data_IF_165760557598
#
_entry.id   IF_165760557598
#
_cell.length_a   1.000
_cell.length_b   1.000
_cell.length_c   1.000
_cell.angle_alpha   90.00
_cell.angle_beta   90.00
_cell.angle_gamma   90.00
#
_symmetry.space_group_name_H-M   'P 1'
#
loop_
_entity.id
_entity.type
_entity.pdbx_description
1 polymer ?
#
# COMPACT_ATOMS: atom_id res chain seq x y z
N UNK A 1 -17.42 -5.50 23.94
CA UNK A 1 -16.74 -4.63 24.61
C UNK A 1 -17.13 -4.94 26.69
N UNK A 2 -16.79 -5.45 27.14
CA UNK A 2 -17.30 -5.84 28.44
C UNK A 2 -17.84 -4.62 29.33
N UNK A 3 -19.34 -4.56 29.42
CA UNK A 3 -20.26 -3.28 30.10
C UNK A 3 -20.39 -3.77 31.06
N UNK A 4 -20.30 -2.55 31.74
CA UNK A 4 -20.44 -2.79 33.38
C UNK A 4 -22.18 -3.51 33.33
N UNK A 5 -21.88 -4.22 34.42
CA UNK A 5 -23.43 -4.83 34.81
C UNK A 5 -24.12 -3.54 36.10
N UNK A 6 -25.10 -4.09 35.68
CA UNK A 6 -26.18 -3.76 36.76
C UNK A 6 -25.30 -3.89 38.22
N UNK A 7 -25.06 -2.97 39.43
CA UNK A 7 -25.10 -3.30 40.03
C UNK A 7 -23.01 -3.85 40.12
N UNK A 8 -22.61 -4.43 39.67
CA UNK A 8 -20.77 -4.63 39.60
C UNK A 8 -19.78 -3.43 38.99
N UNK A 9 -19.22 -3.23 39.71
CA UNK A 9 -18.12 -2.51 38.86
C UNK A 9 -16.97 -2.99 38.10
N UNK A 10 -16.30 -3.14 36.93
CA UNK A 10 -15.12 -3.18 36.55
C UNK A 10 -14.29 -3.91 36.99
N UNK A 11 -14.00 -5.09 37.21
CA UNK A 11 -12.87 -5.34 38.06
C UNK A 11 -11.40 -4.58 37.43
N UNK A 12 -10.57 -4.53 38.12
CA UNK A 12 -9.46 -4.05 37.37
C UNK A 12 -8.44 -4.00 35.98
N UNK A 13 -8.90 -5.37 36.01
CA UNK A 13 -8.49 -6.18 34.24
C UNK A 13 -9.66 -6.12 33.61
N UNK A 14 -10.88 -5.79 33.82
CA UNK A 14 -11.32 -5.78 32.87
C UNK A 14 -11.76 -4.08 32.16
N UNK A 15 -10.98 -3.39 33.23
CA UNK A 15 -11.18 -1.68 32.70
C UNK A 15 -10.08 -1.25 31.98
N UNK A 16 -9.11 -2.27 32.37
CA UNK A 16 -7.89 -2.45 31.60
C UNK A 16 -7.80 -2.81 30.15
N UNK A 17 -8.80 -3.94 30.13
CA UNK A 17 -9.26 -4.25 28.94
C UNK A 17 -10.26 -3.62 28.05
N UNK A 18 -10.81 -3.03 28.48
CA UNK A 18 -11.58 -1.97 28.33
C UNK A 18 -11.98 -0.92 27.37
N UNK A 19 -10.38 -0.33 28.31
CA UNK A 19 -9.49 0.75 27.92
C UNK A 19 -8.64 0.80 26.33
N UNK A 20 -8.53 -0.89 26.23
CA UNK A 20 -7.41 -0.87 25.53
C UNK A 20 -8.60 -1.11 24.29
N UNK A 21 -9.75 -1.80 24.51
CA UNK A 21 -10.61 -1.62 23.36
C UNK A 21 -11.34 -0.44 22.72
N UNK A 22 -11.21 0.31 23.87
CA UNK A 22 -12.24 2.15 23.32
C UNK A 22 -10.60 2.72 22.97
N UNK A 23 -9.73 2.53 23.30
CA UNK A 23 -8.11 3.16 22.40
C UNK A 23 -8.74 2.68 20.94
N UNK A 24 -8.75 1.17 20.74
CA UNK A 24 -8.31 1.00 19.37
C UNK A 24 -10.14 0.61 18.27
N UNK A 25 -11.21 1.21 18.77
CA UNK A 25 -12.25 1.28 18.60
C UNK A 25 -12.54 1.89 16.84
N UNK A 26 -11.79 3.20 17.05
CA UNK A 26 -11.89 3.98 15.48
C UNK A 26 -11.41 3.38 14.49
N UNK A 27 -10.52 1.99 14.85
CA UNK A 27 -9.87 1.49 13.84
C UNK A 27 -10.67 0.53 12.93
N UNK A 28 -11.69 0.07 13.83
CA UNK A 28 -13.08 -0.82 13.50
C UNK A 28 -13.61 0.05 12.02
N UNK A 29 -14.47 0.80 13.05
CA UNK A 29 -15.06 1.78 11.85
C UNK A 29 -14.20 2.40 10.52
N UNK A 30 -12.56 2.89 10.16
CA UNK A 30 -12.14 3.00 9.62
C UNK A 30 -11.81 1.81 8.63
N UNK A 31 -11.70 0.56 9.11
CA UNK A 31 -11.40 -0.74 8.11
C UNK A 31 -12.40 -1.53 7.71
N UNK A 32 -13.64 -1.57 8.49
CA UNK A 32 -14.73 -2.38 8.10
C UNK A 32 -16.21 -1.52 7.46
N UNK A 33 -16.51 -2.23 7.30
CA UNK A 33 -17.54 -1.78 6.20
C UNK A 33 -18.69 -2.16 7.43
N UNK A 34 -19.31 -0.59 8.06
CA UNK A 34 -20.30 -0.18 9.11
C UNK A 34 -21.96 -0.49 8.55
N UNK A 35 -22.56 -1.24 9.67
CA UNK A 35 -23.98 -1.08 9.37
C UNK A 35 -24.51 -0.10 10.53
N UNK A 36 -25.19 1.28 9.55
CA UNK A 36 -25.84 2.45 10.38
C UNK A 36 -27.24 1.63 10.56
N UNK A 37 -27.60 1.64 11.70
CA UNK A 37 -29.00 1.57 11.69
C UNK A 37 -29.76 2.83 12.13
N UNK A 38 -30.10 3.59 11.65
CA UNK A 38 -30.48 4.78 11.78
C UNK A 38 -31.93 5.32 12.36
N UNK A 39 -31.92 5.77 14.01
CA UNK A 39 -33.65 6.47 14.07
C UNK A 39 -33.20 7.46 14.30
N UNK A 40 -34.73 8.49 14.74
CA UNK A 40 -34.75 9.40 15.10
C UNK A 40 -33.66 10.25 15.69
N UNK A 41 -32.85 9.58 16.61
CA UNK A 41 -32.17 10.14 17.57
C UNK A 41 -31.03 10.10 17.37
N UNK A 42 -30.36 9.52 16.59
CA UNK A 42 -29.19 9.08 15.55
C UNK A 42 -28.45 10.30 15.75
N UNK A 43 -28.72 11.40 14.86
CA UNK A 43 -28.11 12.87 14.74
C UNK A 43 -27.61 13.45 16.16
N UNK A 44 -28.09 13.18 17.71
CA UNK A 44 -28.19 13.65 18.57
C UNK A 44 -27.15 12.93 19.38
N UNK A 45 -26.56 12.17 19.55
CA UNK A 45 -25.89 11.16 20.08
C UNK A 45 -24.19 11.35 19.53
N UNK A 46 -23.52 11.30 20.84
CA UNK A 46 -22.08 11.51 20.14
C UNK A 46 -21.73 9.85 19.91
N UNK A 47 -21.47 9.14 19.93
CA UNK A 47 -21.12 7.72 19.56
C UNK A 47 -21.54 7.47 18.02
N UNK A 48 -22.91 7.37 18.05
CA UNK A 48 -23.21 7.11 16.70
C UNK A 48 -23.33 8.05 15.59
N UNK A 49 -22.54 9.69 16.05
CA UNK A 49 -22.12 10.60 14.94
C UNK A 49 -20.76 10.12 14.73
N UNK A 50 -19.64 9.79 15.94
CA UNK A 50 -18.44 9.97 15.31
C UNK A 50 -18.09 8.55 14.83
N UNK A 51 -18.90 7.47 15.30
CA UNK A 51 -18.82 5.85 14.41
C UNK A 51 -19.11 6.04 13.27
N UNK A 52 -20.00 6.48 12.99
CA UNK A 52 -20.39 6.82 11.71
C UNK A 52 -19.33 8.45 10.58
N UNK A 53 -18.76 8.85 11.13
CA UNK A 53 -18.26 9.91 10.55
C UNK A 53 -16.59 9.39 10.60
N UNK A 54 -16.02 8.23 11.38
CA UNK A 54 -15.30 7.22 11.11
C UNK A 54 -14.87 6.67 9.88
N UNK A 55 -16.45 5.74 9.86
CA UNK A 55 -16.63 4.79 8.93
C UNK A 55 -16.91 5.40 7.32
N UNK A 56 -16.78 7.07 7.66
CA UNK A 56 -16.99 7.70 6.21
C UNK A 56 -15.59 8.02 5.53
N UNK A 57 -14.76 7.77 6.16
CA UNK A 57 -13.10 8.01 6.06
C UNK A 57 -12.26 7.10 5.37
N UNK A 58 -11.08 7.61 4.72
CA UNK A 58 -10.42 6.70 3.98
C UNK A 58 -9.33 7.04 4.15
N UNK A 59 -8.39 6.36 4.86
CA UNK A 59 -7.06 6.29 5.63
C UNK A 59 -6.07 5.87 3.71
N UNK A 60 -5.12 6.88 3.83
CA UNK A 60 -3.73 6.95 3.38
C UNK A 60 -2.98 7.78 3.67
N UNK A 61 -1.87 7.40 2.72
CA UNK A 61 -0.27 7.83 2.86
C UNK A 61 -0.50 9.68 3.24
N UNK A 62 -1.50 10.40 3.25
CA UNK A 62 -1.79 11.52 2.53
C UNK A 62 -2.25 11.81 4.42
N UNK A 63 -2.64 10.74 4.94
CA UNK A 63 -4.24 10.54 6.16
C UNK A 63 -5.25 10.28 5.75
N UNK A 64 -6.51 11.14 6.88
CA UNK A 64 -8.11 10.56 6.56
C UNK A 64 -8.39 11.42 5.90
N UNK A 65 -9.38 11.29 4.86
CA UNK A 65 -9.60 11.81 3.68
C UNK A 65 -11.35 11.14 3.89
N UNK A 66 -12.40 12.28 3.32
CA UNK A 66 -13.66 12.05 3.11
C UNK A 66 -13.77 11.19 2.03
N UNK A 67 -14.63 10.12 2.55
CA UNK A 67 -14.25 9.04 1.81
C UNK A 67 -15.62 9.24 0.45
N UNK A 68 -16.31 10.26 0.18
CA UNK A 68 -17.13 10.40 -1.25
C UNK A 68 -15.70 10.55 -2.05
N UNK A 69 -15.71 8.84 -2.33
CA UNK A 69 -14.70 8.92 -3.40
C UNK A 69 -14.94 9.32 -4.68
N UNK A 70 -15.23 10.84 -5.02
CA UNK A 70 -14.69 11.04 -6.72
C UNK A 70 -12.98 10.86 -6.78
N UNK A 71 -12.87 9.74 -7.25
CA UNK A 71 -11.64 8.93 -8.47
C UNK A 71 -11.31 8.00 -8.07
N UNK A 72 -11.85 6.69 -7.60
CA UNK A 72 -11.01 5.33 -7.32
C UNK A 72 -12.49 4.54 -7.52
N UNK A 73 -12.58 4.32 -8.53
CA UNK A 73 -13.90 2.87 -9.42
C UNK A 73 -12.79 2.04 -8.86
N UNK A 74 -11.85 1.76 -8.49
CA UNK A 74 -10.59 0.51 -8.12
C UNK A 74 -11.13 -0.22 -7.11
N UNK A 75 -11.28 1.15 -5.82
CA UNK A 75 -11.04 0.19 -4.51
C UNK A 75 -12.90 0.20 -4.22
N UNK A 76 -13.66 0.74 -4.95
CA UNK A 76 -15.01 0.25 -4.70
C UNK A 76 -15.58 -0.97 -5.30
N UNK A 77 -15.16 -1.66 -6.50
CA UNK A 77 -15.40 -2.57 -6.92
C UNK A 77 -14.64 -3.80 -6.16
N UNK A 78 -13.50 -3.51 -5.64
CA UNK A 78 -12.76 -4.81 -4.80
C UNK A 78 -13.13 -4.92 -3.10
N UNK A 79 -13.60 -3.64 -2.45
CA UNK A 79 -13.96 -3.69 -1.44
C UNK A 79 -15.53 -3.70 -0.57
N UNK A 80 -16.71 -3.34 -1.74
CA UNK A 80 -17.71 -2.93 -1.43
C UNK A 80 -17.97 -1.11 -0.49
N UNK A 81 -19.10 -1.09 -0.31
CA UNK A 81 -19.72 0.27 -0.14
C UNK A 81 -18.70 0.35 1.84
N UNK A 82 -18.35 1.54 1.86
CA UNK A 82 -17.83 1.25 3.68
C UNK A 82 -19.25 1.76 4.92
N UNK A 83 -19.96 1.81 4.11
CA UNK A 83 -20.94 1.86 5.27
C UNK A 83 -22.56 1.73 4.34
N UNK A 84 -23.25 1.27 5.01
CA UNK A 84 -25.19 1.10 5.16
C UNK A 84 -25.92 1.72 6.02
N UNK A 85 -26.54 2.38 5.27
CA UNK A 85 -27.51 3.00 6.37
C UNK A 85 -28.72 2.76 6.19
N UNK A 86 -29.56 2.14 7.16
CA UNK A 86 -30.77 1.80 7.19
C UNK A 86 -31.26 2.83 8.26
N UNK A 87 -32.21 3.06 7.75
CA UNK A 87 -33.88 3.85 8.47
C UNK A 87 -34.32 3.30 8.97
N UNK A 88 -34.91 2.90 10.50
CA UNK A 88 -35.80 1.71 11.04
C UNK A 88 -36.82 2.99 12.04
N UNK A 89 -38.02 2.01 12.11
CA UNK A 89 -38.53 2.66 13.12
C UNK A 89 -39.62 3.79 12.02
N UNK A 90 -39.90 5.21 12.63
CA UNK A 90 -40.26 6.19 12.38
C UNK A 90 -39.20 7.33 11.47
N UNK A 91 -38.05 6.76 11.39
CA UNK A 91 -36.92 7.74 10.87
C UNK A 91 -36.86 7.55 9.04
N UNK A 92 -37.48 8.97 8.80
CA UNK A 92 -37.75 8.60 7.31
C UNK A 92 -36.50 8.69 6.16
N UNK A 93 -36.57 8.08 5.03
CA UNK A 93 -35.42 7.72 4.40
C UNK A 93 -34.43 8.83 4.19
N UNK A 94 -35.28 9.76 3.96
CA UNK A 94 -33.84 11.20 3.93
C UNK A 94 -32.94 12.05 4.85
N UNK A 95 -33.06 11.10 6.41
CA UNK A 95 -32.37 11.16 6.75
C UNK A 95 -30.48 10.27 6.69
N UNK A 96 -31.05 9.46 5.87
CA UNK A 96 -29.63 8.86 4.71
C UNK A 96 -28.95 10.05 4.53
N UNK A 97 -29.40 10.79 3.71
CA UNK A 97 -28.97 12.04 3.01
C UNK A 97 -28.70 13.31 4.09
N UNK A 98 -29.56 13.65 4.71
CA UNK A 98 -28.75 14.30 6.06
C UNK A 98 -27.58 13.94 6.93
N UNK A 99 -27.23 12.66 7.08
CA UNK A 99 -26.31 12.23 7.74
C UNK A 99 -24.67 12.30 6.77
N UNK A 100 -25.07 11.52 5.63
CA UNK A 100 -24.20 12.22 4.05
C UNK A 100 -23.77 13.41 4.39
N UNK A 101 -24.54 14.03 4.31
CA UNK A 101 -24.39 15.69 4.47
C UNK A 101 -23.42 16.45 5.54
N UNK A 102 -24.01 15.74 6.17
CA UNK A 102 -23.01 16.31 7.85
C UNK A 102 -21.81 16.00 7.86
N UNK A 103 -21.18 14.38 7.45
CA UNK A 103 -20.04 13.80 8.00
C UNK A 103 -19.26 13.28 6.42
N UNK A 104 -20.05 13.44 5.37
CA UNK A 104 -19.38 12.96 4.82
C UNK A 104 -17.81 13.44 3.95
N UNK A 105 -17.95 14.80 3.67
CA UNK A 105 -17.26 15.83 3.57
C UNK A 105 -16.02 16.43 4.77
N UNK A 106 -16.71 15.99 5.98
CA UNK A 106 -15.48 16.69 7.47
C UNK A 106 -14.56 16.33 7.29
N UNK A 107 -13.60 16.98 7.44
CA UNK A 107 -11.57 16.77 8.07
C UNK A 107 -11.83 16.43 9.85
N UNK A 108 -11.16 15.74 10.38
CA UNK A 108 -10.92 15.61 11.24
C UNK A 108 -11.50 16.57 12.43
N UNK A 109 -10.60 17.89 11.66
CA UNK A 109 -10.85 19.16 12.77
C UNK A 109 -12.07 19.60 12.28
N UNK A 110 -12.94 19.57 11.45
CA UNK A 110 -14.05 20.28 11.80
C UNK A 110 -15.14 18.91 12.54
N UNK A 111 -14.61 17.95 12.01
CA UNK A 111 -15.50 16.96 13.02
C UNK A 111 -15.22 16.50 14.35
N UNK A 112 -13.99 17.09 14.71
CA UNK A 112 -13.65 17.50 16.36
C UNK A 112 -14.73 18.56 16.99
N UNK A 113 -14.57 19.89 16.21
CA UNK A 113 -15.69 21.00 16.64
C UNK A 113 -16.90 20.46 16.51
N UNK A 114 -17.44 19.42 15.28
CA UNK A 114 -18.69 19.57 15.27
C UNK A 114 -19.31 18.95 16.45
N UNK A 115 -18.77 17.58 16.47
CA UNK A 115 -18.70 16.68 18.03
C UNK A 115 -18.55 17.41 19.02
N UNK A 116 -17.79 18.33 19.40
CA UNK A 116 -17.63 19.02 20.69
C UNK A 116 -18.73 19.75 21.52
N UNK A 117 -19.51 20.01 20.35
CA UNK A 117 -20.70 20.90 20.95
C UNK A 117 -21.59 20.09 21.58
N UNK A 118 -22.64 21.03 22.60
CA UNK A 118 -23.13 20.71 23.85
C UNK A 118 -24.40 20.21 23.52
N UNK A 119 -25.14 20.42 22.02
CA UNK A 119 -26.19 19.93 21.65
C UNK A 119 -26.12 18.32 21.55
N UNK A 120 -24.86 17.99 21.39
CA UNK A 120 -24.18 16.16 21.14
C UNK A 120 -23.98 15.71 21.91
N UNK A 121 -24.88 14.84 22.42
CA UNK A 121 -25.47 14.63 24.01
C UNK A 121 -24.23 13.25 23.78
N UNK A 122 -23.78 12.69 25.36
CA UNK A 122 -23.01 11.59 25.69
C UNK A 122 -23.44 11.48 26.91
N UNK A 123 -23.40 10.01 27.11
CA UNK A 123 -23.48 9.28 28.42
C UNK A 123 -22.76 9.70 29.66
N UNK A 124 -21.35 9.70 28.74
CA UNK A 124 -20.20 9.95 29.72
C UNK A 124 -19.28 11.29 28.97
N UNK A 125 -19.47 12.30 29.33
CA UNK A 125 -18.14 13.24 29.32
C UNK A 125 -17.16 12.67 28.93
N UNK A 126 -16.51 12.20 29.60
CA UNK A 126 -14.95 11.72 29.95
C UNK A 126 -14.51 11.05 29.05
N UNK A 127 -15.43 10.43 28.22
CA UNK A 127 -15.34 9.65 26.87
C UNK A 127 -15.04 10.71 25.64
N UNK A 128 -16.31 11.37 25.47
CA UNK A 128 -16.27 12.31 24.69
C UNK A 128 -14.97 12.99 24.74
N UNK A 129 -14.46 13.37 25.70
CA UNK A 129 -12.94 14.37 25.75
C UNK A 129 -11.91 13.63 25.50
N UNK A 130 -11.56 12.18 25.32
CA UNK A 130 -10.95 11.32 25.39
C UNK A 130 -10.99 10.91 23.68
N UNK A 131 -11.70 11.00 23.04
CA UNK A 131 -12.11 10.66 21.81
C UNK A 131 -11.77 11.75 20.69
N UNK A 132 -12.20 13.06 21.52
CA UNK A 132 -12.01 14.39 20.29
C UNK A 132 -10.17 14.39 20.46
N UNK A 133 -9.84 14.20 21.77
CA UNK A 133 -8.19 14.85 21.71
C UNK A 133 -7.25 13.05 20.49
N UNK A 134 -8.15 11.92 20.80
CA UNK A 134 -7.44 11.05 19.77
C UNK A 134 -8.42 11.19 18.61
N UNK A 135 -8.88 11.72 17.97
CA UNK A 135 -9.64 12.29 16.79
C UNK A 135 -8.83 13.47 16.19
N UNK A 136 -8.12 13.72 16.57
CA UNK A 136 -6.74 14.86 15.88
C UNK A 136 -5.43 14.09 15.76
N UNK A 137 -5.20 13.08 16.75
CA UNK A 137 -3.84 12.13 16.44
C UNK A 137 -4.24 11.73 15.42
N UNK A 138 -5.20 11.02 15.09
CA UNK A 138 -5.57 10.16 14.33
C UNK A 138 -5.19 9.81 12.65
N UNK A 139 -5.17 11.42 12.59
CA UNK A 139 -4.71 11.54 11.16
C UNK A 139 -3.19 11.32 11.03
N UNK A 140 -2.31 11.63 12.05
CA UNK A 140 -1.17 11.74 12.09
C UNK A 140 -0.58 10.20 12.37
N UNK A 141 -1.36 9.47 13.45
CA UNK A 141 -1.35 7.70 13.27
C UNK A 141 -1.57 6.88 12.05
N UNK A 142 -2.14 7.88 11.05
CA UNK A 142 -3.05 7.10 9.69
C UNK A 142 -1.32 7.24 8.52
N UNK A 143 -1.07 8.66 9.05
CA UNK A 143 0.29 9.21 7.63
C UNK A 143 1.21 8.05 8.67
N UNK A 144 1.84 8.17 9.61
CA UNK A 144 2.57 6.89 10.57
C UNK A 144 2.79 5.82 9.82
N UNK A 145 1.36 5.25 10.21
CA UNK A 145 1.17 3.56 9.41
C UNK A 145 1.42 3.86 8.39
N UNK A 146 1.23 4.34 7.42
CA UNK A 146 1.14 4.35 6.13
C UNK A 146 2.76 4.49 5.73
N UNK A 147 3.74 5.37 6.27
CA UNK A 147 5.31 6.15 6.37
C UNK A 147 6.11 4.44 6.49
N UNK A 148 4.96 3.79 7.79
CA UNK A 148 6.13 2.54 8.39
C UNK A 148 5.79 1.33 7.28
N UNK A 149 4.54 1.47 6.93
CA UNK A 149 4.17 0.14 5.74
C UNK A 149 5.11 0.42 4.84
N UNK A 150 5.42 1.81 3.98
CA UNK A 150 6.18 2.29 2.83
C UNK A 150 7.78 1.41 3.17
N UNK A 151 8.04 1.99 4.13
CA UNK A 151 9.68 1.76 4.42
C UNK A 151 9.65 0.29 4.78
N UNK A 152 8.39 -0.55 4.95
CA UNK A 152 8.93 -1.82 4.46
C UNK A 152 8.80 -2.52 3.15
N UNK A 153 7.93 -2.02 2.39
CA UNK A 153 7.17 -2.15 1.28
C UNK A 153 8.29 -2.17 0.02
N UNK A 154 8.57 -0.59 0.13
CA UNK A 154 9.97 -0.65 -0.77
C UNK A 154 10.78 -1.73 -0.92
N UNK A 155 11.48 -1.86 0.03
CA UNK A 155 13.25 -3.15 0.14
C UNK A 155 12.11 -4.29 -0.16
N UNK A 156 10.63 -4.79 0.31
CA UNK A 156 10.47 -6.07 -0.20
C UNK A 156 10.05 -6.00 -1.82
N UNK A 157 9.06 -5.25 -2.17
CA UNK A 157 9.28 -4.87 -3.79
C UNK A 157 10.39 -4.91 -4.83
N UNK A 158 11.54 -3.72 -4.58
CA UNK A 158 12.96 -3.61 -5.14
C UNK A 158 13.39 -5.16 -5.09
N UNK A 159 13.62 -6.05 -3.80
CA UNK A 159 13.73 -7.52 -3.63
C UNK A 159 13.37 -8.26 -4.59
N UNK A 160 12.17 -7.97 -5.06
CA UNK A 160 11.10 -9.12 -5.20
C UNK A 160 11.45 -8.66 -6.98
N UNK A 161 10.95 -7.52 -7.04
CA UNK A 161 11.80 -6.78 -9.13
C UNK A 161 13.48 -7.31 -9.45
N UNK A 162 14.30 -7.26 -8.10
CA UNK A 162 15.50 -7.79 -8.53
C UNK A 162 15.51 -9.28 -8.64
N UNK A 163 14.62 -9.69 -7.78
CA UNK A 163 14.93 -11.53 -8.12
C UNK A 163 14.29 -11.98 -8.93
N UNK A 164 12.67 -11.37 -9.44
CA UNK A 164 12.37 -11.34 -11.06
C UNK A 164 13.11 -11.07 -12.06
N UNK A 165 14.19 -9.92 -12.01
CA UNK A 165 15.03 -9.65 -12.96
C UNK A 165 16.20 -10.47 -13.27
N UNK A 166 16.66 -11.36 -12.01
CA UNK A 166 17.63 -12.22 -12.24
C UNK A 166 17.07 -13.37 -12.12
N UNK A 167 15.84 -13.55 -12.62
CA UNK A 167 15.18 -15.12 -12.74
C UNK A 167 14.69 -14.50 -14.05
N UNK A 168 14.46 -13.35 -15.01
CA UNK A 168 14.52 -13.08 -16.14
C UNK A 168 16.04 -12.99 -17.32
N UNK A 169 17.08 -13.02 -16.46
CA UNK A 169 18.17 -13.04 -16.29
C UNK A 169 18.83 -11.93 -17.51
N UNK A 170 18.08 -10.43 -17.39
CA UNK A 170 18.60 -8.96 -17.61
C UNK A 170 19.52 -8.27 -17.00
N UNK A 171 19.75 -8.79 -15.79
CA UNK A 171 20.75 -7.78 -15.16
C UNK A 171 22.14 -8.20 -15.32
N UNK A 172 22.60 -6.94 -16.18
CA UNK A 172 24.08 -7.28 -16.61
C UNK A 172 25.44 -6.77 -15.27
N UNK A 173 24.96 -6.37 -14.36
CA UNK A 173 25.71 -6.65 -13.25
C UNK A 173 24.80 -6.94 -11.76
N UNK A 174 24.61 -8.07 -11.14
CA UNK A 174 24.19 -8.23 -9.68
C UNK A 174 24.73 -7.25 -9.12
N UNK A 175 23.91 -6.68 -8.23
CA UNK A 175 25.14 -5.76 -7.27
C UNK A 175 24.36 -6.64 -5.34
N UNK A 176 25.24 -7.83 -5.49
CA UNK A 176 25.51 -8.36 -4.43
C UNK A 176 25.03 -7.58 -3.26
N UNK A 177 25.41 -6.48 -3.32
CA UNK A 177 25.07 -5.68 -1.85
C UNK A 177 23.57 -5.18 -1.34
N UNK A 178 22.94 -4.67 -2.66
CA UNK A 178 21.26 -4.66 -2.67
C UNK A 178 20.86 -6.40 -2.70
N UNK A 179 21.32 -7.57 -2.91
CA UNK A 179 20.85 -8.54 -3.27
C UNK A 179 20.72 -9.04 -1.57
N UNK A 180 22.08 -8.87 -0.98
CA UNK A 180 22.17 -9.31 0.38
C UNK A 180 21.13 -9.05 1.48
N UNK A 181 20.75 -7.62 1.09
CA UNK A 181 20.15 -6.18 1.81
C UNK A 181 19.02 -6.75 1.70
N UNK A 182 18.55 -7.37 0.31
CA UNK A 182 17.17 -7.91 0.58
C UNK A 182 17.00 -9.09 0.76
N UNK A 183 17.60 -10.25 0.70
CA UNK A 183 17.44 -11.32 1.74
C UNK A 183 17.56 -11.33 2.99
N UNK A 184 18.21 -10.57 3.91
CA UNK A 184 18.03 -10.22 5.34
C UNK A 184 17.04 -9.17 5.82
N UNK A 185 16.08 -8.51 4.97
CA UNK A 185 15.04 -7.82 5.11
C UNK A 185 13.67 -8.69 4.89
N UNK A 186 13.71 -10.10 3.87
CA UNK A 186 12.73 -10.50 3.75
C UNK A 186 12.35 -12.09 4.63
N UNK A 187 12.00 -11.60 5.77
CA UNK A 187 11.61 -12.81 7.02
C UNK A 187 10.20 -13.41 6.43
N UNK A 188 9.36 -12.36 5.45
CA UNK A 188 8.26 -12.66 5.43
C UNK A 188 7.84 -13.44 3.97
N UNK A 189 8.77 -14.15 3.21
CA UNK A 189 9.19 -14.95 1.67
C UNK A 189 8.61 -16.84 2.68
N UNK A 190 8.24 -17.15 1.38
CA UNK A 190 8.18 -18.37 1.30
C UNK A 190 9.29 -19.23 1.41
N UNK A 191 9.67 -20.55 2.33
CA UNK A 191 11.47 -20.56 2.35
C UNK A 191 12.26 -21.02 1.36
N UNK A 192 11.12 -21.52 0.37
CA UNK A 192 11.74 -22.40 -1.07
C UNK A 192 12.48 -21.68 -1.64
N UNK A 193 11.23 -19.55 -1.78
CA UNK A 193 11.82 -18.50 -2.74
C UNK A 193 13.00 -18.16 -2.17
N UNK A 194 13.50 -18.10 -0.60
CA UNK A 194 14.69 -17.72 0.19
C UNK A 194 15.42 -17.75 -0.37
N UNK A 195 15.82 -20.14 -0.76
CA UNK A 195 16.70 -20.61 -0.36
C UNK A 195 16.82 -20.56 -2.31
N UNK A 196 16.30 -20.37 -3.07
CA UNK A 196 16.48 -20.05 -4.31
C UNK A 196 17.17 -19.14 -4.34
N UNK A 197 16.74 -17.42 -3.93
CA UNK A 197 17.61 -16.50 -3.66
C UNK A 197 18.97 -16.69 -3.20
N UNK A 198 19.22 -17.56 -2.02
CA UNK A 198 20.60 -17.41 -1.48
C UNK A 198 21.27 -18.25 -2.68
N UNK A 199 20.69 -19.22 -2.86
CA UNK A 199 21.10 -19.92 -4.15
C UNK A 199 21.80 -19.07 -5.43
N UNK A 200 21.07 -18.04 -6.03
CA UNK A 200 21.55 -17.13 -6.23
C UNK A 200 22.76 -16.27 -6.32
N UNK A 201 22.69 -15.68 -5.07
CA UNK A 201 23.36 -15.07 -4.56
C UNK A 201 24.58 -15.34 -4.42
N UNK A 202 25.18 -16.67 -3.98
CA UNK A 202 26.23 -17.95 -4.34
C UNK A 202 26.47 -18.09 -5.59
N UNK A 203 26.08 -17.91 -6.28
CA UNK A 203 26.45 -18.08 -7.57
C UNK A 203 26.74 -16.55 -8.50
N UNK A 204 26.34 -15.67 -7.91
CA UNK A 204 26.25 -14.41 -7.91
C UNK A 204 28.05 -14.05 -7.44
N UNK A 205 28.28 -14.35 -6.17
CA UNK A 205 29.36 -14.14 -5.92
C UNK A 205 30.40 -14.80 -6.28
N UNK A 206 30.11 -16.19 -7.06
CA UNK A 206 31.35 -17.08 -7.12
C UNK A 206 31.28 -16.15 -9.20
N UNK A 207 30.54 -16.01 -9.81
CA UNK A 207 30.97 -14.97 -11.08
C UNK A 207 31.53 -13.66 -10.59
N UNK A 208 31.30 -13.01 -9.42
CA UNK A 208 32.14 -11.94 -9.34
C UNK A 208 33.79 -12.47 -8.93
N UNK A 209 34.28 -12.99 -7.86
CA UNK A 209 35.18 -13.73 -7.95
C UNK A 209 36.06 -14.10 -8.22
N UNK A 210 35.67 -14.95 -9.70
CA UNK A 210 36.55 -15.18 -10.78
C UNK A 210 36.71 -14.21 -11.22
N UNK A 211 35.82 -13.48 -11.72
CA UNK A 211 35.97 -12.20 -12.74
C UNK A 211 37.33 -11.78 -11.45
N UNK A 212 37.29 -11.26 -11.10
CA UNK A 212 38.38 -10.35 -9.90
C UNK A 212 39.68 -11.45 -10.65
N UNK A 213 39.37 -12.47 -9.67
CA UNK A 213 40.83 -12.98 -9.96
C UNK A 213 41.18 -13.35 -11.37
N UNK A 214 40.16 -13.38 -12.32
CA UNK A 214 40.93 -13.18 -13.69
C UNK A 214 40.99 -12.12 -14.31
N UNK A 215 41.23 -10.79 -13.72
CA UNK A 215 41.51 -9.77 -14.09
C UNK A 215 42.96 -9.54 -12.93
N UNK A 216 43.07 -10.04 -12.00
CA UNK A 216 44.47 -9.90 -11.77
C UNK A 216 45.41 -11.49 -12.03
N UNK A 217 44.92 -12.29 -13.05
CA UNK A 217 45.69 -13.03 -14.06
C UNK A 217 46.33 -12.82 -15.14
N UNK A 218 45.88 -11.63 -15.71
CA UNK A 218 45.29 -11.51 -17.32
C UNK A 218 47.02 -11.06 -17.43
N UNK A 219 47.65 -11.08 -19.05
CA UNK A 219 48.57 -10.43 -18.97
C UNK A 219 48.39 -9.34 -19.62
N UNK A 220 49.07 -8.45 -19.91
CA UNK A 220 50.57 -8.31 -19.26
C UNK A 220 50.80 -8.35 -18.03
N UNK A 221 51.85 -8.75 -16.89
CA UNK A 221 51.51 -8.48 -15.52
C UNK A 221 52.27 -7.05 -14.92
N UNK A 222 51.61 -5.80 -15.59
CA UNK A 222 52.42 -4.65 -14.92
C UNK A 222 51.45 -4.56 -13.75
N UNK A 223 52.25 -4.11 -12.84
CA UNK A 223 52.07 -3.75 -11.51
C UNK A 223 50.78 -3.93 -11.30
N UNK A 224 50.35 -5.39 -10.69
CA UNK A 224 49.27 -5.80 -10.23
C UNK A 224 49.62 -5.44 -8.46
N UNK A 225 48.94 -5.09 -7.56
CA UNK A 225 49.11 -4.95 -6.05
C UNK A 225 49.28 -6.10 -5.29
N UNK A 226 50.31 -6.77 -4.69
CA UNK A 226 50.55 -8.08 -4.06
C UNK A 226 49.22 -7.88 -3.08
N UNK A 227 49.00 -6.88 -2.41
CA UNK A 227 47.90 -7.44 -1.50
C UNK A 227 46.20 -7.32 -2.19
N UNK A 228 46.11 -6.94 -3.80
CA UNK A 228 44.82 -7.24 -4.17
C UNK A 228 44.85 -8.51 -5.25
N UNK A 229 45.81 -8.91 -4.85
CA UNK A 229 46.08 -10.58 -5.66
C UNK A 229 45.58 -11.47 -4.54
N UNK A 230 46.34 -11.26 -3.35
CA UNK A 230 45.95 -11.27 -1.86
C UNK A 230 44.46 -11.98 -1.87
N UNK A 231 44.10 -10.34 -1.83
CA UNK A 231 42.43 -10.50 -1.64
C UNK A 231 41.26 -10.92 -2.22
N UNK A 232 41.81 -11.38 -3.69
CA UNK A 232 41.06 -11.70 -4.88
C UNK A 232 41.14 -13.23 -4.69
N UNK A 233 42.63 -13.88 -3.88
CA UNK A 233 42.21 -15.60 -3.89
C UNK A 233 41.78 -15.81 -2.65
N UNK A 234 41.97 -15.07 -1.51
CA UNK A 234 41.22 -15.39 -0.11
C UNK A 234 39.24 -14.76 -0.62
N UNK A 235 39.09 -13.86 -1.05
CA UNK A 235 37.44 -14.21 -1.89
C UNK A 235 37.34 -15.35 -2.47
N UNK A 236 38.19 -15.98 -3.77
CA UNK A 236 37.84 -16.81 -4.69
C UNK A 236 37.51 -17.97 -3.67
N UNK A 237 38.54 -18.46 -3.04
CA UNK A 237 38.31 -19.37 -1.72
C UNK A 237 37.42 -19.64 -0.81
N UNK A 238 37.13 -18.77 -0.58
CA UNK A 238 35.64 -18.45 0.34
C UNK A 238 34.12 -18.69 -0.18
N UNK A 239 34.45 -19.05 -1.72
CA UNK A 239 32.99 -19.13 -2.64
C UNK A 239 33.40 -20.31 -3.15
N UNK A 240 34.35 -21.14 -3.07
CA UNK A 240 35.12 -22.46 -3.60
C UNK A 240 34.94 -22.66 -5.12
N UNK A 241 35.56 -21.65 -5.40
CA UNK A 241 36.44 -21.53 -7.12
C UNK A 241 37.82 -22.55 -7.29
N UNK A 242 37.58 -23.25 -8.24
CA UNK A 242 38.54 -24.86 -8.31
C UNK A 242 40.31 -24.42 -7.63
N UNK A 243 40.52 -25.09 -7.30
CA UNK A 243 42.26 -25.22 -6.77
C UNK A 243 43.44 -24.46 -8.05
N UNK A 244 43.07 -25.17 -9.59
CA UNK A 244 43.46 -25.29 -10.71
C UNK A 244 43.79 -23.33 -10.92
N UNK A 245 42.74 -22.63 -10.32
CA UNK A 245 42.91 -21.29 -10.41
C UNK A 245 42.97 -20.38 -9.77
N UNK A 246 43.24 -20.86 -8.62
CA UNK A 246 43.86 -19.99 -7.37
C UNK A 246 45.79 -20.69 -8.00
N UNK A 247 46.00 -21.95 -8.06
CA UNK A 247 47.43 -22.27 -8.45
C UNK A 247 47.92 -20.86 -9.18
N UNK A 248 47.35 -20.53 -10.33
CA UNK A 248 47.41 -19.85 -11.41
C UNK A 248 48.04 -18.29 -11.03
N UNK A 249 46.60 -18.15 -9.96
CA UNK A 249 47.37 -16.81 -8.87
C UNK A 249 48.19 -16.42 -8.10
N UNK A 250 48.78 -17.94 -7.53
CA UNK A 250 49.65 -17.84 -6.51
C UNK A 250 51.56 -17.96 -7.16
N UNK A 251 51.25 -18.63 -8.77
CA UNK A 251 52.16 -18.22 -9.60
C UNK A 251 52.87 -16.89 -10.02
N UNK A 252 51.49 -16.04 -10.46
CA UNK A 252 51.92 -14.08 -10.73
C UNK A 252 52.06 -13.54 -9.21
N UNK A 253 51.90 -13.78 -8.25
CA UNK A 253 52.82 -12.93 -6.69
C UNK A 253 54.26 -14.04 -7.00
N UNK A 254 54.57 -15.44 -7.38
CA UNK A 254 55.86 -15.42 -7.30
C UNK A 254 56.73 -14.93 -8.24
N UNK A 255 56.29 -14.92 -9.66
CA UNK A 255 56.80 -14.44 -10.68
C UNK A 255 56.91 -12.44 -10.39
N UNK A 256 56.27 -11.90 -9.70
CA UNK A 256 56.08 -10.82 -8.98
C UNK A 256 57.21 -10.29 -7.88
N UNK A 257 57.35 -11.48 -6.94
CA UNK A 257 58.10 -11.28 -5.56
C UNK A 257 59.79 -11.36 -6.80
N UNK A 258 60.00 -11.80 -7.73
CA UNK A 258 61.30 -12.50 -8.19
C UNK A 258 61.24 -11.19 -9.33
N UNK A 259 60.62 -10.20 -10.04
CA UNK A 259 61.11 -9.36 -10.44
C UNK A 259 61.30 -7.98 -9.76
N UNK A 260 60.87 -8.29 -8.61
CA UNK A 260 61.48 -7.12 -7.32
C UNK A 260 62.33 -6.99 -6.85
N UNK A 261 63.17 -8.00 -6.77
CA UNK A 261 64.43 -8.73 -6.53
C UNK A 261 65.42 -8.34 -7.84
N UNK A 262 64.90 -8.90 -9.18
CA UNK A 262 65.88 -8.04 -10.09
C UNK A 262 65.74 -6.23 -10.01
N UNK A 263 64.82 -5.76 -9.77
CA UNK A 263 64.66 -4.13 -9.97
C UNK A 263 65.45 -4.00 -8.85
N UNK A 264 65.62 -4.33 -7.55
CA UNK A 264 66.85 -3.75 -6.55
C UNK A 264 68.21 -4.44 -7.19
N UNK A 265 68.21 -5.55 -7.58
CA UNK A 265 69.66 -5.53 -8.19
C UNK A 265 70.20 -4.50 -9.30
N UNK A 266 69.20 -4.04 -10.17
CA UNK A 266 69.10 -3.04 -11.46
C UNK A 266 69.45 -1.93 -10.85
N UNK A 267 68.94 -1.72 -9.71
CA UNK A 267 68.76 -0.14 -8.89
C UNK A 267 70.44 -0.37 -8.23
N UNK A 268 70.90 -1.00 -7.23
CA UNK A 268 72.44 -1.68 -7.15
C UNK A 268 73.53 -1.58 -8.09
N UNK A 269 73.30 -1.56 -9.05
CA UNK A 269 73.85 -1.99 -10.32
C UNK A 269 74.06 -0.80 -10.68
N UNK A 270 72.97 0.32 -11.06
CA UNK A 270 73.05 1.64 -11.08
C UNK A 270 73.69 2.61 -10.05
N UNK A 271 73.47 2.39 -9.16
CA UNK A 271 74.47 3.34 -8.21
C UNK A 271 75.42 3.11 -8.26
N UNK A 272 75.88 1.71 -9.05
CA UNK A 272 77.74 1.41 -8.96
C UNK A 272 78.03 2.07 -10.38
N UNK A 273 77.30 2.03 -11.31
CA UNK A 273 77.47 3.11 -12.52
C UNK A 273 78.02 4.37 -12.27
N UNK A 274 76.99 4.82 -11.67
CA UNK A 274 77.15 6.63 -11.15
C UNK A 274 77.87 6.84 -10.53
N UNK A 275 78.48 5.84 -9.36
CA UNK A 275 80.17 5.99 -8.53
C UNK A 275 81.50 5.94 -9.50
N UNK A 276 81.10 5.03 -10.96
CA UNK A 276 82.40 5.27 -11.90
C UNK A 276 82.37 6.26 -12.80
N UNK A 277 80.83 7.31 -13.25
CA UNK A 277 80.85 8.20 -14.00
C UNK A 277 81.79 9.32 -13.02
N UNK A 278 81.51 9.60 -11.97
CA UNK A 278 82.35 10.33 -10.80
C UNK A 278 83.93 10.11 -10.99
N UNK A 279 84.44 9.18 -10.90
CA UNK A 279 85.75 8.77 -10.95
C UNK A 279 86.33 9.02 -12.18
N UNK A 280 85.42 8.84 -13.40
CA UNK A 280 86.16 8.96 -14.86
C UNK A 280 86.20 10.65 -14.94
N UNK A 281 85.61 11.37 -14.22
CA UNK A 281 85.33 13.21 -14.29
C UNK A 281 86.46 13.26 -13.86
N UNK A 282 87.41 13.02 -13.05
CA UNK A 282 88.98 13.02 -12.21
C UNK A 282 90.20 13.42 -13.35
N UNK A 283 90.16 12.57 -14.23
CA UNK A 283 91.21 12.36 -15.15
C UNK A 283 91.31 12.68 -16.47
N UNK A 284 90.36 14.17 -16.55
CA UNK A 284 90.64 14.60 -18.31
C UNK A 284 90.81 15.94 -18.26
N UNK A 285 91.43 16.41 -18.28
CA UNK A 285 91.85 18.09 -18.27
C UNK A 285 91.39 18.79 -19.59
N UNK A 286 90.75 19.65 -19.85
CA UNK A 286 90.78 21.29 -20.45
C UNK A 286 91.00 20.87 -21.75
N UNK A 287 89.77 21.38 -22.17
CA UNK A 287 89.61 22.52 -23.56
C UNK A 287 88.39 23.20 -23.59
N UNK A 288 88.84 24.42 -23.86
CA UNK A 288 88.03 25.29 -24.16
C UNK A 288 86.53 25.68 -23.67
N UNK A 289 86.54 25.79 -22.43
CA UNK A 289 85.06 25.90 -21.26
C UNK A 289 84.68 26.85 -21.99
N UNK A 290 84.51 28.06 -22.73
CA UNK A 290 83.87 28.81 -23.30
C UNK A 290 82.66 28.48 -24.39
N UNK A 291 83.26 27.72 -25.43
CA UNK A 291 82.17 27.17 -26.57
C UNK A 291 81.46 26.18 -26.08
N UNK A 292 82.31 24.94 -25.42
CA UNK A 292 81.56 23.64 -25.14
C UNK A 292 79.97 24.61 -24.34
N UNK A 293 80.25 25.64 -23.60
CA UNK A 293 78.98 26.11 -22.66
C UNK A 293 78.23 26.69 -23.10
N UNK A 294 78.45 27.46 -24.63
CA UNK A 294 78.02 28.03 -25.15
C UNK A 294 77.06 27.04 -25.65
N UNK A 295 77.58 25.93 -26.50
CA UNK A 295 76.86 24.90 -27.01
C UNK A 295 76.08 24.01 -26.35
N UNK A 296 76.47 24.30 -25.25
CA UNK A 296 75.48 23.31 -24.07
C UNK A 296 74.11 23.86 -24.10
N UNK A 297 74.23 25.27 -23.77
CA UNK A 297 73.17 25.80 -23.21
C UNK A 297 72.09 26.12 -24.29
N UNK A 298 73.08 25.77 -25.74
CA UNK A 298 72.22 25.88 -27.50
C UNK A 298 71.47 24.62 -27.20
N UNK A 299 72.15 23.27 -26.70
CA UNK A 299 71.09 22.11 -26.90
C UNK A 299 70.44 22.38 -26.10
N UNK A 300 70.65 22.66 -24.80
CA UNK A 300 69.62 22.67 -23.72
C UNK A 300 68.24 23.61 -24.00
N UNK A 301 68.32 24.89 -25.01
CA UNK A 301 67.53 25.12 -24.54
C UNK A 301 66.64 24.86 -26.44
N UNK A 302 67.09 24.13 -27.28
CA UNK A 302 66.72 23.21 -27.94
C UNK A 302 66.49 22.02 -27.56
N UNK A 303 66.56 21.01 -26.56
CA UNK A 303 66.11 20.41 -25.82
C UNK A 303 64.18 20.12 -25.23
N UNK A 304 64.59 22.20 -24.30
CA UNK A 304 63.53 22.04 -23.88
C UNK A 304 62.81 22.96 -24.56
N UNK A 305 63.13 23.56 -25.79
CA UNK A 305 61.64 24.08 -27.02
C UNK A 305 61.17 22.89 -27.71
N UNK A 306 61.93 21.81 -27.70
CA UNK A 306 61.41 20.31 -28.33
C UNK A 306 60.62 19.71 -27.45
N UNK A 307 60.71 19.96 -25.93
CA UNK A 307 59.79 19.32 -25.12
C UNK A 307 58.64 20.22 -25.10
N UNK A 308 58.60 21.22 -25.13
CA UNK A 308 57.56 22.26 -24.99
C UNK A 308 56.61 22.04 -26.36
N UNK A 309 57.23 21.52 -27.77
CA UNK A 309 56.59 21.58 -28.47
C UNK A 309 55.72 20.13 -28.68
N UNK A 310 56.49 19.07 -27.57
CA UNK A 310 55.48 17.97 -27.68
C UNK A 310 54.76 17.69 -26.39
N UNK A 311 54.82 18.70 -25.93
CA UNK A 311 53.79 19.17 -24.25
C UNK A 311 53.09 19.84 -25.10
N UNK A 312 52.49 20.67 -25.76
CA UNK A 312 51.73 21.53 -26.72
C UNK A 312 50.91 20.63 -28.23
N UNK A 313 51.86 18.89 -28.46
CA UNK A 313 51.45 18.58 -29.17
C UNK A 313 50.17 17.32 -28.37
N UNK A 314 50.95 16.94 -27.43
CA UNK A 314 50.15 15.82 -26.80
C UNK A 314 48.96 16.83 -26.03
N UNK A 315 49.10 17.84 -25.27
CA UNK A 315 48.14 18.49 -24.99
C UNK A 315 46.43 19.20 -26.35
N UNK A 316 47.18 19.84 -27.04
CA UNK A 316 46.73 19.07 -28.44
C UNK A 316 45.21 18.12 -28.96
N UNK A 317 45.95 17.30 -28.60
CA UNK A 317 45.55 16.03 -29.47
C UNK A 317 44.67 15.64 -28.20
N UNK A 318 44.91 15.55 -26.64
CA UNK A 318 43.67 15.33 -25.87
C UNK A 318 43.17 16.26 -25.85
N UNK A 319 43.14 17.56 -25.92
CA UNK A 319 42.33 18.34 -26.35
C UNK A 319 40.88 18.19 -27.36
N UNK A 320 41.58 17.97 -28.73
CA UNK A 320 40.82 17.08 -29.66
C UNK A 320 40.07 16.24 -29.54
N UNK A 321 40.69 14.66 -28.33
CA UNK A 321 40.64 14.03 -27.88
C UNK A 321 38.84 13.86 -27.20
N UNK A 322 39.28 15.07 -26.16
CA UNK A 322 38.30 15.17 -25.33
C UNK A 322 36.48 16.06 -25.80
N UNK A 323 37.08 17.12 -27.29
CA UNK A 323 36.34 17.20 -27.62
C UNK A 323 35.75 16.37 -28.91
N UNK A 324 35.68 15.67 -29.30
CA UNK A 324 35.25 14.49 -29.73
C UNK A 324 34.50 13.39 -29.41
N UNK A 325 34.88 13.39 -27.49
CA UNK A 325 34.16 12.69 -26.89
C UNK A 325 32.87 13.27 -26.35
N UNK A 326 32.83 14.72 -26.17
CA UNK A 326 31.85 15.41 -26.17
C UNK A 326 30.99 15.65 -27.20
N UNK A 327 31.04 15.60 -28.39
CA UNK A 327 30.12 15.57 -29.19
C UNK A 327 29.52 14.09 -29.52
N UNK A 328 30.18 13.56 -29.42
CA UNK A 328 29.45 12.05 -29.65
C UNK A 328 28.65 11.78 -28.24
N UNK A 329 28.76 12.53 -26.83
CA UNK A 329 27.71 12.25 -26.03
C UNK A 329 26.48 13.16 -26.38
N UNK A 330 27.08 14.32 -26.90
CA UNK A 330 25.80 15.12 -27.37
C UNK A 330 24.89 14.53 -28.75
N UNK A 331 25.24 13.64 -29.31
CA UNK A 331 24.85 13.06 -30.24
C UNK A 331 23.63 11.87 -29.51
N UNK A 332 24.40 11.43 -29.11
CA UNK A 332 23.54 10.00 -27.77
C UNK A 332 22.17 10.86 -27.11
N UNK A 333 22.51 11.82 -26.43
CA UNK A 333 21.83 12.78 -25.99
C UNK A 333 20.28 13.07 -26.65
N UNK A 334 20.53 13.41 -27.45
CA UNK A 334 19.64 14.01 -29.19
C UNK A 334 19.03 12.65 -29.36
N UNK A 335 19.93 11.40 -29.26
CA UNK A 335 18.61 10.48 -29.86
C UNK A 335 17.90 9.69 -28.55
N UNK A 336 18.48 9.62 -27.34
CA UNK A 336 17.71 9.16 -26.18
C UNK A 336 16.52 10.69 -25.85
N UNK A 337 17.02 11.66 -26.54
CA UNK A 337 15.50 12.60 -25.86
C UNK A 337 14.44 12.21 -27.58
N UNK A 338 15.19 12.49 -28.22
CA UNK A 338 13.90 11.97 -30.13
C UNK A 338 13.16 10.33 -29.11
N UNK A 339 13.83 9.44 -28.72
CA UNK A 339 13.33 8.03 -28.41
C UNK A 339 12.26 8.28 -27.33
N UNK A 340 12.86 9.10 -26.05
CA UNK A 340 11.71 9.37 -25.23
C UNK A 340 10.37 10.28 -25.76
N UNK A 341 10.46 11.01 -26.53
CA UNK A 341 9.39 11.85 -26.99
C UNK A 341 8.59 10.58 -27.78
N UNK A 342 8.95 9.66 -28.56
CA UNK A 342 7.73 9.12 -29.34
C UNK A 342 7.51 7.78 -28.40
N UNK A 343 8.36 7.24 -26.99
CA UNK A 343 7.15 6.64 -26.03
C UNK A 343 6.76 7.75 -24.91
N UNK A 344 6.35 8.73 -25.07
CA UNK A 344 5.43 9.42 -24.58
C UNK A 344 4.54 9.72 -25.30
N UNK A 345 4.46 10.00 -26.82
CA UNK A 345 3.56 9.92 -27.37
C UNK A 345 2.74 8.81 -27.88
N UNK A 346 3.19 7.30 -27.60
CA UNK A 346 2.85 6.24 -27.78
C UNK A 346 2.05 6.24 -26.19
N UNK A 347 2.48 6.61 -25.13
CA UNK A 347 1.64 6.21 -23.85
C UNK A 347 0.13 7.52 -23.31
N UNK A 348 0.19 8.60 -24.49
CA UNK A 348 -0.22 9.76 -24.52
C UNK A 348 -1.96 8.84 -25.29
N UNK A 349 -1.47 7.86 -26.83
CA UNK A 349 -2.39 7.54 -27.53
C UNK A 349 -2.94 6.33 -26.71
N UNK A 350 -2.28 5.38 -25.78
CA UNK A 350 -3.12 4.33 -24.94
C UNK A 350 -4.04 4.54 -23.81
N UNK A 351 -3.54 5.94 -23.53
CA UNK A 351 -4.39 6.79 -22.36
C UNK A 351 -5.65 7.62 -23.03
N UNK A 352 -5.19 7.68 -24.37
CA UNK A 352 -6.69 8.50 -25.02
C UNK A 352 -7.51 7.27 -25.53
N UNK A 353 -6.95 6.16 -25.59
CA UNK A 353 -8.36 4.72 -25.86
C UNK A 353 -8.57 4.34 -24.49
N UNK A 354 -8.12 4.41 -23.59
CA UNK A 354 -8.67 3.98 -22.39
C UNK A 354 -9.46 4.99 -21.59
N UNK A 355 -9.14 6.28 -22.10
CA UNK A 355 -10.33 7.46 -21.91
C UNK A 355 -11.39 7.29 -22.68
N UNK A 356 -11.47 6.28 -24.05
CA UNK A 356 -13.17 6.55 -25.19
C UNK A 356 -13.47 4.88 -24.42
N UNK A 357 -12.50 4.12 -24.01
CA UNK A 357 -13.56 2.80 -23.54
C UNK A 357 -13.98 3.00 -22.08
N UNK A 358 -13.76 4.16 -21.13
CA UNK A 358 -13.95 3.95 -20.09
C UNK A 358 -15.41 4.72 -20.28
N UNK A 359 -15.56 5.79 -20.78
CA UNK A 359 -16.45 6.76 -21.83
C UNK A 359 -17.91 5.32 -22.09
N UNK A 360 -17.75 4.68 -23.04
CA UNK A 360 -18.08 3.44 -23.74
C UNK A 360 -19.07 2.70 -22.26
N UNK A 361 -17.98 2.11 -20.99
CA UNK A 361 -18.67 1.48 -20.08
C UNK A 361 -19.59 2.16 -18.90
N UNK A 362 -18.89 3.36 -19.26
CA UNK A 362 -20.14 4.45 -18.16
C UNK A 362 -21.38 5.01 -19.20
N UNK A 363 -21.63 4.64 -20.35
CA UNK A 363 -22.84 4.58 -20.84
C UNK A 363 -23.40 3.25 -20.69
N UNK A 364 -23.33 2.14 -20.48
CA UNK A 364 -23.45 0.96 -20.45
C UNK A 364 -24.25 0.83 -18.95
N UNK A 365 -23.41 1.37 -18.31
CA UNK A 365 -23.90 1.48 -16.87
C UNK A 365 -24.88 1.93 -16.71
N UNK A 366 -25.18 3.73 -16.98
CA UNK A 366 -26.40 4.58 -17.03
C UNK A 366 -27.62 3.66 -17.84
N UNK A 367 -27.17 2.91 -18.88
CA UNK A 367 -28.46 2.40 -19.60
C UNK A 367 -28.70 1.12 -18.51
N UNK A 368 -28.17 0.50 -18.13
CA UNK A 368 -28.19 -0.50 -17.12
C UNK A 368 -29.14 -0.08 -15.55
N UNK A 369 -28.74 0.88 -15.37
CA UNK A 369 -29.17 1.84 -13.83
C UNK A 369 -30.68 1.99 -14.42
N UNK A 370 -30.96 2.28 -15.31
CA UNK A 370 -32.10 2.83 -16.16
C UNK A 370 -33.37 2.25 -15.93
N UNK A 371 -32.66 0.50 -16.63
CA UNK A 371 -33.24 -0.93 -16.86
C UNK A 371 -33.96 -1.11 -15.17
N UNK A 372 -32.65 -1.05 -14.47
CA UNK A 372 -32.96 -1.65 -12.96
C UNK A 372 -34.09 -0.92 -12.62
N UNK A 373 -33.97 1.00 -12.79
CA UNK A 373 -34.99 1.68 -11.94
C UNK A 373 -36.60 1.18 -12.36
N UNK A 374 -36.59 1.42 -13.67
CA UNK A 374 -37.72 0.73 -14.19
C UNK A 374 -38.35 -0.57 -14.07
N UNK A 375 -37.49 -1.20 -13.41
CA UNK A 375 -37.97 -2.70 -13.17
C UNK A 375 -38.49 -2.52 -11.50
N UNK A 376 -37.20 -1.55 -11.12
CA UNK A 376 -37.94 -1.56 -9.26
C UNK A 376 -39.22 -0.46 -8.89
N UNK A 377 -39.67 0.20 -10.06
CA UNK A 377 -40.80 1.00 -9.93
C UNK A 377 -42.05 0.49 -10.12
N UNK A 378 -42.11 -0.91 -11.29
CA UNK A 378 -43.12 -2.13 -11.72
C UNK A 378 -42.87 -2.76 -10.68
N UNK A 379 -42.22 -3.23 -9.72
CA UNK A 379 -42.29 -4.35 -8.30
C UNK A 379 -42.83 -3.38 -7.44
N UNK A 380 -42.51 -1.88 -6.78
CA UNK A 380 -43.50 -1.06 -6.00
C UNK A 380 -44.89 -1.07 -5.87
N UNK A 381 -45.46 -0.98 -7.53
CA UNK A 381 -46.41 -0.77 -8.06
C UNK A 381 -47.35 -2.42 -7.88
N UNK A 382 -46.86 -2.95 -8.15
CA UNK A 382 -47.29 -4.42 -7.41
C UNK A 382 -47.50 -4.78 -6.47
N UNK A 383 -46.41 -4.63 -5.40
CA UNK A 383 -46.53 -4.37 -4.14
C UNK A 383 -47.57 -4.06 -3.39
N UNK A 384 -48.08 -2.59 -4.05
CA UNK A 384 -49.08 -1.80 -3.13
C UNK A 384 -50.29 -2.38 -3.98
N UNK A 385 -49.88 -2.63 -4.90
CA UNK A 385 -51.72 -3.54 -5.27
C UNK A 385 -52.09 -4.47 -4.71
N UNK A 386 -50.78 -5.33 -4.34
CA UNK A 386 -51.01 -6.09 -3.18
C UNK A 386 -51.37 -5.93 -1.80
N UNK A 387 -50.81 -5.03 -1.10
CA UNK A 387 -51.01 -4.60 -0.06
C UNK A 387 -52.64 -3.96 0.38
N UNK A 388 -52.96 -3.07 -1.15
CA UNK A 388 -54.46 -2.96 -1.15
C UNK A 388 -55.63 -4.50 -1.06
N UNK A 389 -55.17 -4.78 -2.27
CA UNK A 389 -56.06 -5.97 -1.85
C UNK A 389 -56.07 -6.94 -0.53
N UNK A 390 -54.88 -6.76 -0.23
CA UNK A 390 -55.11 -7.65 1.47
C UNK A 390 -55.76 -6.63 2.44
N UNK A 391 -55.71 -4.99 1.93
CA UNK A 391 -56.57 -4.73 3.06
C UNK A 391 -57.71 -5.03 2.80
N UNK A 392 -58.50 -5.06 1.62
CA UNK A 392 -59.57 -5.26 1.39
C UNK A 392 -59.94 -6.49 1.40
N UNK A 393 -59.17 -7.51 1.67
CA UNK A 393 -59.76 -8.88 2.15
C UNK A 393 -59.81 -8.83 3.80
N UNK A 394 -58.74 -7.75 4.44
CA UNK A 394 -59.15 -7.81 5.99
C UNK A 394 -60.20 -7.48 6.31
N UNK A 395 -60.69 -5.81 5.82
CA UNK A 395 -62.23 -5.74 5.94
C UNK A 395 -62.90 -5.88 5.93
N UNK A 396 -63.27 -6.91 4.32
CA UNK A 396 -64.23 -7.76 4.30
C UNK A 396 -64.66 -8.82 5.75
N UNK A 397 -63.30 -9.63 6.05
CA UNK A 397 -63.21 -10.43 7.45
C UNK A 397 -64.31 -10.00 8.61
N UNK A 398 -63.17 -8.48 8.71
CA UNK A 398 -64.32 -8.09 9.65
C UNK A 398 -65.86 -7.73 10.09
N UNK A 399 -66.16 -7.24 8.72
CA UNK A 399 -67.11 -7.18 8.40
C UNK A 399 -68.26 -8.45 8.59
N UNK A 400 -67.71 -9.47 8.04
CA UNK A 400 -68.53 -10.70 8.50
C UNK A 400 -68.45 -11.18 9.99
N UNK A 401 -67.40 -11.01 10.38
CA UNK A 401 -67.33 -11.09 11.78
C UNK A 401 -68.12 -10.02 13.01
N UNK A 402 -68.49 -9.11 12.58
CA UNK A 402 -69.12 -8.28 12.90
C UNK A 402 -70.50 -8.56 12.99
N UNK A 403 -70.82 -8.72 11.49
CA UNK A 403 -72.22 -9.70 11.14
C UNK A 403 -72.80 -10.73 12.07
N UNK A 404 -71.82 -11.75 12.32
CA UNK A 404 -71.76 -13.07 12.94
C UNK A 404 -72.17 -12.66 14.16
N UNK A 405 -71.21 -11.61 14.48
CA UNK A 405 -71.97 -11.58 16.08
C UNK A 405 -72.82 -11.00 16.77
N UNK A 406 -73.49 -10.12 15.28
CA UNK A 406 -75.06 -9.12 16.08
C UNK A 406 -75.49 -10.07 15.37
N UNK A 407 -75.58 -11.69 14.63
CA UNK A 407 -76.11 -12.65 14.41
C UNK A 407 -76.80 -13.28 15.81
N UNK A 408 -75.79 -13.48 16.44
CA UNK A 408 -75.38 -14.66 17.53
C UNK A 408 -75.85 -13.56 19.01
N UNK A 409 -75.62 -12.54 19.18
CA UNK A 409 -76.49 -11.48 20.00
C UNK A 409 -78.01 -11.75 19.56
N UNK A 410 -78.60 -11.54 19.05
CA UNK A 410 -80.25 -11.40 18.57
C UNK A 410 -80.55 -12.93 19.21
N UNK A 411 -79.91 -13.96 18.44
CA UNK A 411 -79.96 -15.04 18.59
C UNK A 411 -80.28 -15.59 20.57
N UNK A 412 -79.28 -15.29 20.88
CA UNK A 412 -79.00 -14.68 22.04
C UNK A 412 -80.25 -14.23 23.20
N UNK A 413 -80.75 -13.06 22.66
CA UNK A 413 -81.83 -12.31 22.79
C UNK A 413 -82.97 -13.68 22.91
N UNK A 414 -82.74 -13.99 21.69
CA UNK A 414 -84.43 -14.47 21.87
C UNK A 414 -84.65 -16.00 22.86
N UNK A 415 -83.30 -16.65 22.95
CA UNK A 415 -83.22 -17.36 23.97
C UNK A 415 -83.37 -17.14 25.14
N UNK A 416 -83.28 -15.99 25.71
CA UNK A 416 -83.54 -15.37 26.96
C UNK A 416 -84.64 -14.94 27.42
N UNK A 417 -85.55 -13.83 25.82
CA UNK A 417 -86.73 -14.33 26.07
C UNK A 417 -87.62 -15.26 26.16
N UNK A 418 -87.37 -15.75 25.51
CA UNK A 418 -88.23 -18.07 25.19
C UNK A 418 -88.00 -18.20 27.04
N UNK A 419 -86.84 -18.26 27.52
CA UNK A 419 -86.61 -18.79 28.76
C UNK A 419 -87.31 -18.18 29.98
N UNK A 420 -87.54 -16.64 29.70
CA UNK A 420 -88.49 -15.31 31.06
C UNK A 420 -89.82 -16.26 30.62
N UNK A 421 -90.05 -16.66 29.67
CA UNK A 421 -91.54 -16.50 29.17
C UNK A 421 -91.75 -18.02 29.96
N UNK A 422 -90.64 -19.10 29.38
CA UNK A 422 -91.14 -20.42 30.64
C UNK A 422 -91.17 -20.16 31.81
N UNK A 423 -90.36 -19.39 32.20
CA UNK A 423 -90.34 -19.24 33.71
C UNK A 423 -91.51 -18.32 34.38
N UNK A 424 -92.07 -17.54 34.02
CA UNK A 424 -93.24 -16.89 33.93
C UNK A 424 -94.62 -17.88 33.72
N UNK A 425 -94.71 -18.60 32.40
CA UNK A 425 -95.79 -19.71 32.56
C UNK A 425 -95.86 -20.40 33.56
N UNK A 426 -94.25 -21.19 34.18
CA UNK A 426 -94.29 -22.07 35.35
C UNK A 426 -94.90 -21.52 36.62
N UNK A 427 -94.75 -20.08 36.77
CA UNK A 427 -94.74 -19.17 38.25
C UNK A 427 -96.02 -19.03 37.80
N UNK A 428 -96.92 -18.71 36.65
CA UNK A 428 -97.99 -18.52 36.71
C UNK A 428 -99.20 -19.87 37.17
N UNK A 429 -98.48 -20.64 36.36
CA UNK A 429 -98.82 -22.14 36.49
C UNK A 429 -99.20 -22.54 38.30
N UNK A 430 -98.39 -21.81 38.71
CA UNK A 430 -97.65 -22.51 40.26
C UNK A 430 -98.94 -21.99 41.25
N UNK A 431 -98.89 -20.36 40.80
CA UNK A 431 -99.50 -19.29 41.64
C UNK A 431 -101.33 -19.95 40.84
N UNK A 432 -101.48 -20.07 40.05
CA UNK A 432 -103.12 -20.05 39.85
C UNK A 432 -103.83 -21.07 39.20
N UNK A 433 -103.29 -22.28 39.35
CA UNK A 433 -103.52 -23.36 39.65
C UNK A 433 -103.30 -23.80 38.01
N UNK A 434 -102.99 -24.72 37.33
CA UNK A 434 -103.06 -25.38 35.90
C UNK A 434 -104.94 -25.80 35.27
N UNK A 435 -105.11 -25.02 34.24
CA UNK A 435 -106.62 -25.56 33.77
C UNK A 435 -106.27 -26.59 33.51
N UNK A 436 -107.58 -27.65 34.13
CA UNK A 436 -108.12 -28.90 33.79
C UNK A 436 -108.63 -28.39 32.21
N UNK A 437 -108.03 -29.30 31.66
CA UNK A 437 -107.98 -28.99 29.67
C UNK A 437 -109.13 -30.29 30.01
N UNK A 438 -110.13 -30.21 29.79
CA UNK A 438 -111.44 -31.36 29.20
C UNK A 438 -111.12 -31.77 28.04
N UNK A 439 -110.86 -32.69 27.52
CA UNK A 439 -111.04 -33.80 26.39
C UNK A 439 -112.12 -33.53 25.61
N UNK A 440 -112.40 -32.72 24.42
CA UNK A 440 -113.35 -32.80 23.08
C UNK A 440 -112.62 -33.71 21.81
N UNK A 441 -112.98 -34.65 21.51
CA UNK A 441 -112.65 -35.82 20.22
C UNK A 441 -113.20 -34.92 19.35
N UNK A 442 -112.74 -34.22 17.92
CA UNK A 442 -113.41 -34.95 17.08
C UNK A 442 -112.03 -35.14 16.19
#
# INVERSE_FOLDING_TARGET
>A
MPQQRENQKRTHAEEKEFERMLHSINIIFLGCTTLVVCDMQYVGRFWTQFEFWAATQVASANGLSSGLRKGIETAQQLLGPLYLIRCIHSAPQAMQHTLEDMWAHKTPEQAAEALSKDDVLVTNKKDKTKQLKKLKKLNEDCIQAYADIEGWRRPVELAARSVAEAMSGSLKEIDVVALESAIRGAKCLPPESLDQARNKLAEARRSQAMHRLALVTAPPYNYVDEAEVKDAILAAREVGVANEQLERAADVLKISGDMRLLAEQVEHAQVRADKLQVDLKKTTGKLTSSEQEKQREKEEAENRLQGVKTEMAQTKEAKEHELDQANARQLELKQAVEESKGETDQAKKQVLELQQNLRRQGIELDQLRREFQGKERVLKDERTSLEDELQRKRNEILEERHARMKAERVLNARRVSARSRGIISRLFASVFGAPRVENQHV
#
